data_IF_829774829473
#
_entry.id   IF_829774829473
#
_cell.length_a   1.000
_cell.length_b   1.000
_cell.length_c   1.000
_cell.angle_alpha   90.00
_cell.angle_beta   90.00
_cell.angle_gamma   90.00
#
_symmetry.space_group_name_H-M   'P 1'
#
loop_
_entity.id
_entity.type
_entity.pdbx_description
1 polymer ?
#
# COMPACT_ATOMS: atom_id res chain seq x y z
N UNK A 1 -25.01 0.45 -22.45
CA UNK A 1 -24.00 0.97 -22.91
C UNK A 1 -22.49 0.70 -21.60
N UNK A 2 -22.04 0.02 -21.93
CA UNK A 2 -20.90 -0.70 -20.86
C UNK A 2 -19.89 0.20 -21.06
N UNK A 3 -19.48 1.04 -20.48
CA UNK A 3 -18.21 2.10 -20.61
C UNK A 3 -16.56 1.26 -21.02
N UNK A 4 -16.11 1.85 -22.17
CA UNK A 4 -15.11 0.94 -22.63
C UNK A 4 -13.87 0.70 -21.39
N UNK A 5 -13.99 1.86 -19.88
CA UNK A 5 -13.17 1.36 -19.50
C UNK A 5 -13.07 1.07 -18.03
N UNK A 6 -14.49 0.03 -18.10
CA UNK A 6 -14.79 -0.96 -17.36
C UNK A 6 -14.75 -2.31 -17.73
N UNK A 7 -14.03 -2.44 -19.37
CA UNK A 7 -13.96 -4.02 -20.05
C UNK A 7 -12.05 -3.63 -19.65
N UNK A 8 -11.77 -2.30 -19.53
CA UNK A 8 -10.36 -2.46 -19.14
C UNK A 8 -9.47 -2.78 -17.84
N UNK A 9 -10.65 -2.25 -16.67
CA UNK A 9 -10.29 -2.50 -15.60
C UNK A 9 -10.92 -4.14 -14.91
N UNK A 10 -11.70 -4.72 -15.47
CA UNK A 10 -12.00 -6.17 -15.96
C UNK A 10 -10.64 -7.24 -16.10
N UNK A 11 -10.11 -6.84 -17.47
CA UNK A 11 -8.88 -6.97 -18.00
C UNK A 11 -7.74 -7.09 -16.75
N UNK A 12 -7.60 -6.00 -16.30
CA UNK A 12 -6.58 -5.82 -15.14
C UNK A 12 -6.49 -7.15 -14.24
N UNK A 13 -8.03 -6.78 -13.98
CA UNK A 13 -8.14 -7.76 -12.62
C UNK A 13 -8.20 -9.09 -12.88
N UNK A 14 -8.83 -9.75 -13.97
CA UNK A 14 -8.53 -10.92 -14.42
C UNK A 14 -7.00 -11.74 -14.21
N UNK A 15 -6.04 -10.84 -14.79
CA UNK A 15 -4.75 -10.92 -15.00
C UNK A 15 -3.97 -11.03 -13.85
N UNK A 16 -4.51 -10.24 -12.48
CA UNK A 16 -4.17 -9.94 -10.94
C UNK A 16 -4.76 -11.39 -10.25
N UNK A 17 -5.82 -12.03 -10.98
CA UNK A 17 -6.26 -13.32 -10.52
C UNK A 17 -5.47 -14.48 -10.55
N UNK A 18 -4.91 -14.46 -12.21
CA UNK A 18 -4.13 -15.29 -12.82
C UNK A 18 -2.58 -15.04 -12.47
N UNK A 19 -2.37 -14.03 -11.10
CA UNK A 19 -1.16 -14.18 -10.48
C UNK A 19 -0.85 -15.16 -9.67
N UNK A 20 0.38 -15.48 -8.83
CA UNK A 20 0.95 -16.39 -8.15
C UNK A 20 0.05 -16.01 -7.13
N UNK A 21 0.11 -16.97 -6.49
CA UNK A 21 -0.84 -16.97 -4.82
C UNK A 21 0.41 -16.27 -3.97
N UNK A 22 1.42 -16.81 -4.29
CA UNK A 22 2.86 -15.84 -3.16
C UNK A 22 2.33 -14.17 -3.53
N UNK A 23 2.82 -13.90 -4.93
CA UNK A 23 2.60 -12.71 -5.16
C UNK A 23 1.06 -11.91 -4.52
N UNK A 24 0.22 -12.35 -5.15
CA UNK A 24 -1.47 -12.02 -4.42
C UNK A 24 -0.65 -11.67 -2.88
N UNK A 25 -0.50 -12.64 -2.23
CA UNK A 25 -0.96 -12.67 -0.57
C UNK A 25 0.51 -11.12 -0.28
N UNK A 26 1.59 -11.43 -1.06
CA UNK A 26 2.90 -10.02 -0.49
C UNK A 26 1.86 -8.95 -0.97
N UNK A 27 1.34 -8.62 -2.12
CA UNK A 27 0.54 -7.61 -2.25
C UNK A 27 -0.64 -7.23 -1.72
N UNK A 28 -1.48 -7.99 -0.91
CA UNK A 28 -1.95 -7.75 0.14
C UNK A 28 -1.67 -7.51 1.61
N UNK A 29 -1.14 -8.14 1.76
CA UNK A 29 -0.55 -7.66 3.40
C UNK A 29 0.32 -6.83 3.50
N UNK A 30 1.19 -6.39 2.13
CA UNK A 30 1.98 -4.74 1.86
C UNK A 30 0.72 -3.87 2.00
N UNK A 31 -0.46 -4.01 1.43
CA UNK A 31 -1.24 -2.76 1.81
C UNK A 31 -2.13 -3.03 2.99
N UNK A 32 -2.12 -4.08 3.63
CA UNK A 32 -2.63 -4.13 4.74
C UNK A 32 -1.88 -3.33 5.94
N UNK A 33 -0.19 -3.43 6.14
CA UNK A 33 0.67 -3.02 6.46
C UNK A 33 0.58 -1.42 6.28
N UNK A 34 0.54 -0.96 5.15
CA UNK A 34 0.35 0.08 4.48
C UNK A 34 -0.90 0.81 4.87
N UNK A 35 -1.65 0.53 4.77
CA UNK A 35 -3.40 1.07 5.88
C UNK A 35 -2.92 1.33 7.56
N UNK A 36 -1.81 0.04 7.96
CA UNK A 36 -1.94 0.02 9.39
C UNK A 36 -1.01 1.55 9.93
N UNK A 37 -0.21 1.53 9.14
CA UNK A 37 1.20 2.25 9.10
C UNK A 37 0.45 4.10 8.71
N UNK A 38 0.01 4.26 7.43
CA UNK A 38 -0.62 5.16 7.29
C UNK A 38 -1.70 5.63 8.11
N UNK A 39 -2.39 4.98 9.18
CA UNK A 39 -3.60 5.48 10.10
C UNK A 39 -2.74 5.88 11.01
N UNK A 40 -1.91 5.10 11.65
CA UNK A 40 -0.76 5.89 12.62
C UNK A 40 -0.10 6.74 12.51
N UNK A 41 -0.02 7.23 11.24
CA UNK A 41 0.90 8.59 11.17
C UNK A 41 -0.31 10.06 10.60
N UNK A 42 -1.35 9.31 10.24
CA UNK A 42 -2.35 10.29 10.69
C UNK A 42 -2.75 10.65 12.06
N UNK A 43 -2.97 9.55 13.01
CA UNK A 43 -3.81 9.34 13.89
C UNK A 43 -2.40 10.71 14.95
N UNK A 44 -0.76 9.95 15.15
CA UNK A 44 -0.11 10.60 15.58
C UNK A 44 0.18 12.58 14.81
N UNK A 45 -0.39 13.09 13.71
CA UNK A 45 -0.49 14.22 13.54
C UNK A 45 -1.85 15.22 13.85
N UNK A 46 -2.79 14.13 13.47
CA UNK A 46 -3.81 14.97 14.24
C UNK A 46 -4.34 15.05 15.97
N UNK A 47 -3.18 14.05 16.76
CA UNK A 47 -2.90 14.14 17.94
C UNK A 47 -1.99 15.57 18.35
N UNK A 48 -1.30 15.53 17.60
CA UNK A 48 -0.13 16.45 17.78
C UNK A 48 -0.90 18.12 17.59
N UNK A 49 -2.10 18.21 16.71
CA UNK A 49 -2.85 19.14 16.26
C UNK A 49 -3.77 19.43 17.53
N UNK A 50 -3.94 18.13 18.05
CA UNK A 50 -5.61 18.49 19.18
C UNK A 50 -4.92 18.40 20.11
N UNK A 51 -3.64 17.93 20.61
CA UNK A 51 -3.47 18.19 22.14
C UNK A 51 -2.26 19.22 22.41
N UNK A 52 -2.39 20.14 23.15
CA UNK A 52 -1.53 21.31 23.45
C UNK A 52 -0.24 20.73 24.09
N UNK A 53 0.91 20.66 23.60
CA UNK A 53 1.88 20.22 24.31
C UNK A 53 2.64 18.92 23.84
N UNK A 54 2.49 18.94 22.49
CA UNK A 54 2.97 18.12 21.53
C UNK A 54 4.00 19.09 21.05
N UNK A 55 5.58 18.45 21.03
CA UNK A 55 6.39 19.29 20.25
C UNK A 55 6.37 19.00 18.54
N UNK A 56 7.53 19.97 18.06
CA UNK A 56 7.62 19.59 16.40
C UNK A 56 8.20 18.09 16.19
N UNK A 57 8.68 17.74 16.98
CA UNK A 57 9.20 15.83 17.08
C UNK A 57 8.23 14.93 16.71
N UNK A 58 7.02 15.60 17.50
CA UNK A 58 6.19 14.38 17.21
C UNK A 58 5.06 14.42 15.45
N UNK A 59 5.19 15.66 15.14
CA UNK A 59 4.90 16.08 13.48
C UNK A 59 5.53 15.42 12.81
N UNK A 60 6.97 15.47 13.22
CA UNK A 60 7.92 15.25 12.03
C UNK A 60 8.04 13.56 12.07
N UNK A 61 7.67 12.48 13.57
CA UNK A 61 7.60 11.23 13.50
C UNK A 61 6.32 10.44 12.48
N UNK A 62 5.30 11.25 12.79
CA UNK A 62 3.57 11.42 12.15
C UNK A 62 3.90 11.56 10.45
N UNK A 63 4.58 12.42 10.10
CA UNK A 63 5.10 12.28 8.55
C UNK A 63 5.91 11.31 7.83
N UNK A 64 7.10 10.79 8.90
CA UNK A 64 7.80 10.34 8.53
C UNK A 64 7.76 8.96 8.49
N UNK A 65 6.40 8.29 9.42
CA UNK A 65 5.70 7.29 9.37
C UNK A 65 4.78 7.09 7.77
N UNK A 66 4.56 8.18 7.77
CA UNK A 66 3.98 8.12 6.38
C UNK A 66 4.20 8.16 4.82
N UNK A 67 5.78 8.75 5.11
CA UNK A 67 6.57 8.04 4.44
C UNK A 67 6.54 6.92 3.61
N UNK A 68 7.26 6.23 5.47
CA UNK A 68 7.16 4.90 5.36
C UNK A 68 6.23 4.37 4.67
N UNK A 69 5.03 4.28 5.00
CA UNK A 69 4.21 3.38 4.66
C UNK A 69 3.87 3.57 3.20
N UNK A 70 4.12 4.69 2.42
CA UNK A 70 4.44 4.77 1.06
C UNK A 70 5.12 4.02 0.32
N UNK A 71 6.52 4.10 0.94
CA UNK A 71 7.91 3.08 0.32
C UNK A 71 7.13 1.68 0.44
N UNK A 72 6.68 1.29 1.59
CA UNK A 72 6.11 -0.23 2.01
C UNK A 72 5.20 -0.82 1.25
N UNK A 73 4.25 0.38 0.55
CA UNK A 73 3.08 -0.01 -0.05
C UNK A 73 3.98 -0.64 -1.26
N UNK A 74 4.80 0.43 -1.90
CA UNK A 74 5.47 0.44 -3.29
C UNK A 74 6.24 -0.94 -3.48
N UNK A 75 7.03 -0.90 -2.57
CA UNK A 75 8.25 -2.42 -1.82
C UNK A 75 6.94 -3.72 -2.48
N UNK A 76 5.60 -3.91 -1.53
CA UNK A 76 4.84 -4.66 -1.80
C UNK A 76 4.46 -4.97 -3.05
N UNK A 77 4.54 -3.80 -4.18
CA UNK A 77 3.52 -3.97 -5.38
C UNK A 77 4.30 -4.52 -6.07
N UNK A 78 5.78 -4.09 -6.44
CA UNK A 78 6.80 -3.98 -7.00
C UNK A 78 7.60 -5.37 -7.30
N UNK A 79 7.75 -5.81 -5.71
CA UNK A 79 8.12 -7.14 -5.29
C UNK A 79 6.98 -8.42 -5.24
N UNK A 80 6.01 -8.30 -5.39
CA UNK A 80 4.87 -9.00 -5.48
C UNK A 80 4.93 -9.42 -6.89
N UNK A 81 4.77 -8.04 -8.07
CA UNK A 81 5.04 -8.43 -9.35
C UNK A 81 6.21 -8.61 -9.87
N UNK A 82 7.68 -8.42 -9.13
CA UNK A 82 8.71 -9.11 -9.63
C UNK A 82 8.30 -10.81 -9.37
N UNK A 83 8.04 -10.93 -8.37
CA UNK A 83 7.78 -12.46 -7.83
C UNK A 83 6.73 -13.28 -8.69
N UNK A 84 6.13 -12.16 -9.35
CA UNK A 84 5.03 -13.26 -10.38
C UNK A 84 5.84 -13.69 -11.83
N UNK A 85 6.18 -12.49 -11.96
CA UNK A 85 7.36 -12.61 -13.00
C UNK A 85 8.33 -13.71 -13.37
N UNK A 86 8.95 -13.89 -12.26
CA UNK A 86 10.01 -15.10 -12.40
C UNK A 86 9.50 -16.40 -11.50
N UNK A 87 8.23 -16.44 -11.09
CA UNK A 87 7.72 -17.52 -10.42
C UNK A 87 6.36 -18.30 -12.14
N UNK A 88 5.89 -17.06 -12.40
CA UNK A 88 5.27 -17.58 -13.66
C UNK A 88 5.80 -18.51 -14.62
N UNK A 89 7.22 -18.04 -14.80
CA UNK A 89 8.22 -18.82 -16.13
C UNK A 89 8.55 -19.73 -15.74
N UNK A 90 7.95 -20.85 -15.00
CA UNK A 90 8.69 -21.73 -14.46
C UNK A 90 7.32 -23.05 -14.63
#
# INVERSE_FOLDING_TARGET
MQSNNFKKIEKITEKFNKMNRLSRLIIKYGTQAFMLMFFLGILTILLYKTIPGFNDYTFYLGTQIIKISFSVFAQAVIGGLLIDFFAGNG
#
